data_IF_522575317338
#
_entry.id   IF_522575317338
#
_cell.length_a   1.000
_cell.length_b   1.000
_cell.length_c   1.000
_cell.angle_alpha   90.00
_cell.angle_beta   90.00
_cell.angle_gamma   90.00
#
_symmetry.space_group_name_H-M   'P 1'
#
loop_
_entity.id
_entity.type
_entity.pdbx_description
1 polymer ?
#
# COMPACT_ATOMS: atom_id res chain seq x y z
N UNK A 1 -78.54 19.52 7.20
CA UNK A 1 -79.04 18.20 6.66
C UNK A 1 -78.83 17.20 7.57
N UNK A 2 -80.18 17.11 8.41
CA UNK A 2 -81.30 16.46 8.29
C UNK A 2 -80.53 14.61 7.73
N UNK A 3 -80.20 13.87 8.81
CA UNK A 3 -81.72 13.38 9.52
C UNK A 3 -81.95 11.83 8.35
N UNK A 4 -82.02 10.94 9.44
CA UNK A 4 -82.76 9.41 8.58
C UNK A 4 -82.07 8.69 8.33
N UNK A 5 -81.71 7.11 9.06
CA UNK A 5 -81.97 6.33 9.21
C UNK A 5 -81.03 5.46 10.04
N UNK A 6 -81.60 5.69 11.75
CA UNK A 6 -82.62 5.06 12.32
C UNK A 6 -82.92 3.42 11.49
N UNK A 7 -83.33 2.32 12.63
CA UNK A 7 -83.64 1.08 12.10
C UNK A 7 -82.58 -0.08 11.90
N UNK A 8 -81.95 -0.98 12.16
CA UNK A 8 -82.81 -1.53 13.27
C UNK A 8 -81.92 -2.38 14.39
N UNK A 9 -82.11 -1.74 15.59
CA UNK A 9 -81.90 -2.67 16.78
C UNK A 9 -82.91 -3.32 17.19
N UNK A 10 -83.37 -4.57 16.60
CA UNK A 10 -84.12 -5.30 17.21
C UNK A 10 -83.31 -6.65 17.32
N UNK A 11 -83.62 -7.97 18.53
CA UNK A 11 -84.50 -7.36 19.38
C UNK A 11 -83.68 -8.31 20.64
N UNK A 12 -83.57 -7.93 21.78
CA UNK A 12 -85.11 -8.41 23.13
C UNK A 12 -84.51 -10.25 23.29
N UNK A 13 -84.28 -10.59 24.53
CA UNK A 13 -84.98 -10.39 25.91
C UNK A 13 -84.20 -11.19 26.75
N UNK A 14 -84.08 -10.40 28.02
CA UNK A 14 -83.97 -10.75 29.50
C UNK A 14 -82.76 -11.98 29.85
N UNK A 15 -82.85 -12.06 30.81
CA UNK A 15 -83.11 -12.01 32.44
C UNK A 15 -81.47 -12.09 33.35
N UNK A 16 -81.35 -11.25 34.46
CA UNK A 16 -81.97 -11.48 35.56
C UNK A 16 -80.65 -10.58 36.48
N UNK A 17 -81.34 -9.58 37.36
CA UNK A 17 -81.57 -9.28 38.56
C UNK A 17 -80.22 -8.95 39.30
N UNK A 18 -80.30 -7.25 40.18
CA UNK A 18 -80.09 -7.57 41.87
C UNK A 18 -78.87 -6.44 42.15
N UNK A 19 -79.23 -5.12 41.89
CA UNK A 19 -79.18 -3.71 43.26
C UNK A 19 -77.56 -4.14 44.54
N UNK A 20 -76.71 -2.99 44.96
CA UNK A 20 -77.41 -2.09 44.88
C UNK A 20 -76.48 -1.24 45.15
N UNK A 21 -76.49 0.68 45.58
CA UNK A 21 -75.54 1.27 45.46
C UNK A 21 -74.85 1.25 46.80
N UNK A 22 -73.94 1.42 47.16
CA UNK A 22 -73.08 2.43 48.45
C UNK A 22 -71.60 2.81 48.54
N UNK A 23 -71.33 4.01 48.28
CA UNK A 23 -70.45 4.73 48.49
C UNK A 23 -69.27 4.24 50.22
N UNK A 24 -68.20 3.71 50.07
CA UNK A 24 -67.64 3.77 51.02
C UNK A 24 -65.93 4.07 51.13
N UNK A 25 -65.57 5.59 50.49
CA UNK A 25 -64.21 5.54 50.95
C UNK A 25 -63.73 4.85 51.43
N UNK A 26 -61.98 4.84 52.04
CA UNK A 26 -61.64 4.37 53.17
C UNK A 26 -61.74 2.73 53.43
N UNK A 27 -60.60 1.86 52.61
CA UNK A 27 -59.30 1.55 53.15
C UNK A 27 -58.41 1.78 51.93
N UNK A 28 -57.07 1.98 52.87
CA UNK A 28 -55.69 1.81 52.04
C UNK A 28 -55.57 1.00 51.59
N UNK A 29 -55.28 1.37 50.00
CA UNK A 29 -54.04 0.21 49.40
C UNK A 29 -53.27 0.93 48.35
N UNK A 30 -52.20 1.07 49.75
CA UNK A 30 -51.28 1.73 49.63
C UNK A 30 -50.46 0.17 48.72
N UNK A 31 -50.17 0.31 47.91
CA UNK A 31 -50.04 -0.94 47.38
C UNK A 31 -48.40 -0.59 46.00
N UNK A 32 -47.44 0.00 46.59
CA UNK A 32 -46.34 -0.26 45.39
C UNK A 32 -45.45 0.69 44.55
N UNK A 33 -45.64 2.15 45.42
CA UNK A 33 -44.64 3.35 45.34
C UNK A 33 -42.99 2.70 45.47
N UNK A 34 -42.42 2.64 44.90
CA UNK A 34 -41.06 2.48 44.81
C UNK A 34 -40.28 4.01 45.44
N UNK A 35 -39.70 3.91 46.30
CA UNK A 35 -39.12 5.41 46.66
C UNK A 35 -38.29 5.71 45.66
N UNK A 36 -38.43 6.92 45.26
CA UNK A 36 -37.75 7.49 43.74
C UNK A 36 -36.99 9.08 44.58
N UNK A 37 -35.59 9.06 44.73
CA UNK A 37 -35.30 10.21 44.67
C UNK A 37 -35.52 11.22 43.32
N UNK A 38 -36.08 12.26 42.77
CA UNK A 38 -36.20 13.15 41.71
C UNK A 38 -36.22 12.57 40.54
N UNK A 39 -36.88 11.31 40.18
CA UNK A 39 -37.57 11.29 38.85
C UNK A 39 -36.94 10.66 37.94
N UNK A 40 -35.72 9.88 38.33
CA UNK A 40 -34.99 9.55 37.21
C UNK A 40 -34.44 7.73 37.85
N UNK A 41 -35.63 7.01 38.11
CA UNK A 41 -35.22 5.48 38.35
C UNK A 41 -35.77 4.97 38.05
N UNK A 42 -35.16 3.70 37.38
CA UNK A 42 -35.57 2.29 36.60
C UNK A 42 -36.71 2.09 36.88
N UNK A 43 -38.04 1.83 36.43
CA UNK A 43 -39.58 1.56 36.96
C UNK A 43 -39.20 -0.19 36.76
N UNK A 44 -38.59 -0.80 36.11
CA UNK A 44 -38.72 -1.93 35.69
C UNK A 44 -37.31 -2.57 36.43
N UNK A 45 -37.48 -3.80 36.76
CA UNK A 45 -36.97 -5.00 37.73
C UNK A 45 -35.25 -4.70 36.94
N UNK A 46 -33.96 -5.02 37.32
CA UNK A 46 -33.16 -4.84 36.59
C UNK A 46 -32.61 -6.39 35.97
N UNK A 47 -32.66 -6.90 34.91
CA UNK A 47 -32.94 -7.79 34.30
C UNK A 47 -31.47 -8.51 34.56
N UNK A 48 -31.69 -9.24 35.00
CA UNK A 48 -30.15 -10.65 35.56
C UNK A 48 -29.64 -10.99 34.52
N UNK A 49 -28.56 -11.14 33.83
CA UNK A 49 -28.33 -11.97 32.52
C UNK A 49 -27.79 -13.33 33.35
N UNK A 50 -28.34 -13.96 33.29
CA UNK A 50 -27.65 -15.67 33.83
C UNK A 50 -27.08 -16.02 32.66
N UNK A 51 -25.25 -15.64 33.45
CA UNK A 51 -24.58 -16.53 32.11
C UNK A 51 -24.39 -18.12 31.93
N UNK A 52 -25.23 -18.79 30.96
CA UNK A 52 -25.59 -20.41 30.74
C UNK A 52 -24.19 -21.36 30.79
N UNK A 53 -22.29 -20.86 30.72
CA UNK A 53 -21.83 -21.57 30.92
C UNK A 53 -20.75 -21.33 32.76
N UNK A 54 -19.71 -21.84 32.08
CA UNK A 54 -19.13 -22.63 33.80
C UNK A 54 -17.77 -21.48 33.59
N UNK A 55 -17.78 -20.57 32.27
CA UNK A 55 -16.76 -19.64 32.08
C UNK A 55 -16.70 -18.81 32.76
N UNK A 56 -15.39 -18.68 33.40
CA UNK A 56 -15.51 -17.07 34.06
C UNK A 56 -15.80 -15.38 33.47
N UNK A 57 -16.29 -15.27 34.17
CA UNK A 57 -16.51 -13.43 33.98
C UNK A 57 -15.26 -13.00 33.40
N UNK A 58 -15.80 -12.10 31.43
CA UNK A 58 -14.40 -11.98 31.03
C UNK A 58 -13.80 -12.26 30.11
N UNK A 59 -13.80 -14.10 30.06
CA UNK A 59 -13.35 -14.59 29.30
C UNK A 59 -13.26 -14.41 27.16
N UNK A 60 -14.56 -14.20 27.44
CA UNK A 60 -14.55 -14.04 25.81
C UNK A 60 -14.37 -12.87 25.32
N UNK A 61 -14.45 -12.06 26.06
CA UNK A 61 -13.63 -10.36 25.89
C UNK A 61 -12.51 -10.47 25.43
N UNK A 62 -11.51 -11.23 26.31
CA UNK A 62 -10.25 -11.53 26.26
C UNK A 62 -9.83 -12.06 25.24
N UNK A 63 -10.44 -13.31 24.88
CA UNK A 63 -10.10 -14.01 23.83
C UNK A 63 -10.76 -13.72 22.36
N UNK A 64 -11.68 -12.39 22.53
CA UNK A 64 -11.79 -11.62 21.55
C UNK A 64 -10.32 -10.29 20.69
N UNK A 65 -10.03 -9.91 22.32
CA UNK A 65 -8.88 -8.99 21.79
C UNK A 65 -8.10 -9.73 21.39
N UNK A 66 -7.43 -10.93 22.04
CA UNK A 66 -6.46 -11.58 21.44
C UNK A 66 -6.38 -11.62 19.83
N UNK A 67 -7.65 -12.37 19.52
CA UNK A 67 -7.84 -12.97 18.20
C UNK A 67 -7.89 -11.81 17.05
N UNK A 68 -8.34 -10.45 17.64
CA UNK A 68 -8.08 -9.49 17.13
C UNK A 68 -6.84 -8.71 16.83
N UNK A 69 -6.13 -8.85 18.00
CA UNK A 69 -4.58 -8.31 18.19
C UNK A 69 -3.70 -8.97 17.06
N UNK A 70 -4.36 -10.79 17.04
CA UNK A 70 -3.10 -11.39 16.01
C UNK A 70 -3.39 -11.59 15.23
N UNK A 71 -5.00 -11.14 14.24
CA UNK A 71 -5.29 -10.57 13.14
C UNK A 71 -4.28 -9.39 12.62
N UNK A 72 -4.79 -8.41 13.56
CA UNK A 72 -4.14 -6.86 13.21
C UNK A 72 -2.33 -7.08 12.57
N UNK A 73 -1.91 -7.97 13.86
CA UNK A 73 -0.21 -8.04 13.97
C UNK A 73 -0.10 -9.19 12.36
N UNK A 74 -1.13 -9.97 11.85
CA UNK A 74 -0.70 -10.82 10.59
C UNK A 74 -0.65 -9.76 9.45
N UNK A 75 -2.51 -9.11 9.53
CA UNK A 75 -2.62 -8.12 8.61
C UNK A 75 -1.32 -7.30 8.12
N UNK A 76 -0.64 -6.63 9.43
CA UNK A 76 1.08 -6.27 9.44
C UNK A 76 1.80 -6.82 9.13
N UNK A 77 1.94 -7.77 9.36
CA UNK A 77 3.18 -8.73 8.41
C UNK A 77 2.64 -8.79 7.04
N UNK A 78 1.93 -9.30 6.88
CA UNK A 78 1.50 -9.02 5.09
C UNK A 78 1.73 -7.85 4.58
N UNK A 79 1.58 -6.79 4.82
CA UNK A 79 1.66 -5.43 4.23
C UNK A 79 2.84 -4.78 4.37
N UNK A 80 4.08 -5.31 5.52
CA UNK A 80 5.46 -5.27 5.59
C UNK A 80 6.07 -5.92 4.46
N UNK A 81 5.75 -7.27 3.98
CA UNK A 81 5.99 -8.19 3.23
C UNK A 81 5.97 -7.87 1.54
N UNK A 82 4.81 -7.00 1.48
CA UNK A 82 4.05 -6.50 0.24
C UNK A 82 4.89 -6.17 0.39
N UNK A 83 5.80 -4.67 0.72
CA UNK A 83 6.10 -3.26 0.63
C UNK A 83 7.23 -3.22 -0.03
N UNK A 84 8.05 -4.79 1.23
CA UNK A 84 9.32 -5.05 0.48
C UNK A 84 9.78 -5.43 -0.68
N UNK A 85 8.21 -6.45 -1.23
CA UNK A 85 8.64 -6.95 -2.51
C UNK A 85 8.13 -6.22 -3.74
N UNK A 86 7.31 -4.82 -3.52
CA UNK A 86 7.55 -3.77 -4.53
C UNK A 86 8.62 -2.91 -4.17
N UNK A 87 9.53 -2.97 -3.12
CA UNK A 87 11.06 -2.36 -3.01
C UNK A 87 11.70 -2.73 -3.94
N UNK A 88 11.93 -4.51 -4.00
CA UNK A 88 12.78 -4.83 -4.90
C UNK A 88 12.70 -4.72 -6.04
N UNK A 89 11.31 -5.09 -6.69
CA UNK A 89 11.02 -5.29 -7.83
C UNK A 89 11.76 -3.75 -8.63
N UNK A 90 10.96 -2.57 -7.97
CA UNK A 90 11.05 -1.08 -8.25
C UNK A 90 12.90 -1.04 -8.00
N UNK A 91 13.60 -1.00 -7.35
CA UNK A 91 14.91 -1.11 -7.20
C UNK A 91 15.79 -2.56 -8.33
N UNK A 92 15.22 -3.36 -8.57
CA UNK A 92 16.01 -4.47 -10.30
C UNK A 92 15.46 -3.21 -10.94
N UNK A 93 13.97 -3.20 -11.00
CA UNK A 93 13.97 -2.21 -12.43
C UNK A 93 14.82 -1.09 -12.82
N UNK A 94 14.93 -0.30 -11.97
CA UNK A 94 16.28 1.05 -11.31
C UNK A 94 17.42 0.23 -11.86
N UNK A 95 17.91 -0.47 -11.72
CA UNK A 95 19.35 -1.02 -11.54
C UNK A 95 19.49 -1.29 -13.42
N UNK A 96 18.32 -2.50 -13.67
CA UNK A 96 17.89 -2.38 -15.09
C UNK A 96 18.24 -1.11 -16.36
N UNK A 97 17.47 -0.33 -15.80
CA UNK A 97 17.33 0.53 -16.68
C UNK A 97 18.71 1.93 -16.77
N UNK A 98 19.18 1.68 -15.36
CA UNK A 98 20.46 2.22 -15.14
C UNK A 98 21.40 1.67 -16.26
N UNK A 99 21.86 -0.09 -16.15
CA UNK A 99 22.42 -0.35 -17.31
C UNK A 99 22.06 -0.32 -18.51
N UNK A 100 20.79 0.10 -19.23
CA UNK A 100 20.29 0.35 -20.41
C UNK A 100 20.71 1.40 -20.48
N UNK A 101 20.83 2.63 -19.67
CA UNK A 101 21.05 3.99 -20.01
C UNK A 101 22.33 3.56 -20.36
N UNK A 102 23.54 3.37 -19.43
CA UNK A 102 24.84 3.48 -19.31
C UNK A 102 25.53 2.91 -20.63
N UNK A 103 24.48 1.41 -20.95
CA UNK A 103 25.07 0.78 -22.31
C UNK A 103 24.83 1.49 -23.73
N UNK A 104 23.59 2.32 -23.95
CA UNK A 104 22.80 3.30 -24.28
C UNK A 104 24.30 4.54 -25.06
N UNK A 105 24.30 4.98 -23.67
CA UNK A 105 25.78 5.89 -23.84
C UNK A 105 27.09 5.94 -23.81
N UNK A 106 27.27 4.33 -23.69
CA UNK A 106 29.03 3.80 -24.12
C UNK A 106 28.44 3.51 -25.65
N UNK A 107 27.70 3.27 -26.08
CA UNK A 107 27.33 3.08 -27.73
C UNK A 107 27.58 4.58 -28.67
N UNK A 108 26.51 5.61 -28.28
CA UNK A 108 26.82 6.97 -28.34
C UNK A 108 28.15 7.21 -28.38
N UNK A 109 29.04 7.41 -27.50
CA UNK A 109 29.74 7.88 -27.16
C UNK A 109 31.00 7.17 -28.06
N UNK A 110 31.31 5.88 -28.03
CA UNK A 110 32.12 5.34 -29.56
C UNK A 110 31.71 5.50 -30.65
N UNK A 111 30.42 5.84 -30.93
CA UNK A 111 29.84 6.36 -32.29
C UNK A 111 30.09 7.76 -32.50
N UNK A 112 30.34 8.43 -31.68
CA UNK A 112 30.64 10.25 -31.99
C UNK A 112 31.87 10.43 -32.16
N UNK A 113 32.89 9.63 -31.04
CA UNK A 113 34.21 9.35 -30.88
C UNK A 113 34.67 9.05 -32.52
N UNK A 114 34.53 7.80 -32.94
CA UNK A 114 34.97 7.45 -34.01
C UNK A 114 34.50 8.88 -35.35
N UNK A 115 33.34 9.29 -35.16
CA UNK A 115 33.22 10.20 -36.39
C UNK A 115 33.96 11.43 -36.28
N UNK A 116 34.18 11.84 -34.65
CA UNK A 116 35.23 12.86 -34.04
C UNK A 116 36.95 12.35 -34.67
N UNK A 117 36.95 11.05 -35.12
CA UNK A 117 38.49 10.71 -35.42
C UNK A 117 39.26 10.48 -34.14
N UNK A 118 38.58 10.37 -32.75
CA UNK A 118 39.14 9.77 -31.58
C UNK A 118 39.40 8.34 -31.28
N UNK A 119 40.46 7.65 -32.00
CA UNK A 119 40.32 6.07 -32.05
C UNK A 119 41.00 5.31 -30.48
N UNK A 120 40.73 6.45 -29.10
CA UNK A 120 41.41 5.80 -27.97
C UNK A 120 40.38 6.00 -26.96
N UNK A 121 39.74 5.54 -26.66
CA UNK A 121 38.50 6.07 -25.38
C UNK A 121 39.61 6.81 -24.04
N UNK A 122 38.38 7.88 -23.16
CA UNK A 122 39.08 8.35 -21.88
C UNK A 122 39.50 7.51 -21.24
N UNK A 123 38.54 6.48 -20.54
CA UNK A 123 38.63 5.22 -19.78
C UNK A 123 38.49 3.81 -20.56
N UNK A 124 38.95 3.02 -20.29
CA UNK A 124 38.52 1.95 -21.25
C UNK A 124 37.33 1.61 -20.97
N UNK A 125 36.39 1.72 -19.94
CA UNK A 125 34.95 1.13 -20.05
C UNK A 125 34.27 2.34 -20.88
N UNK A 126 34.39 3.30 -21.23
CA UNK A 126 33.81 4.15 -22.45
C UNK A 126 33.36 3.78 -23.60
N UNK A 127 34.13 2.66 -23.75
CA UNK A 127 33.18 1.77 -25.66
C UNK A 127 32.76 0.11 -24.58
N UNK A 128 31.96 0.01 -24.91
CA UNK A 128 31.66 -1.55 -25.02
C UNK A 128 32.92 -2.39 -25.61
N UNK A 129 33.45 -2.99 -24.92
CA UNK A 129 34.45 -3.98 -25.04
C UNK A 129 33.99 -5.45 -25.80
N UNK A 130 34.28 -5.13 -27.02
CA UNK A 130 33.13 -6.29 -28.28
C UNK A 130 33.31 -7.69 -27.83
N UNK A 131 34.04 -8.48 -26.46
CA UNK A 131 33.99 -9.40 -25.95
C UNK A 131 32.60 -9.26 -25.14
N UNK A 132 32.32 -8.20 -24.45
CA UNK A 132 31.08 -8.33 -23.35
C UNK A 132 29.46 -8.25 -24.10
N UNK A 133 29.98 -7.54 -25.25
CA UNK A 133 28.46 -7.72 -26.25
C UNK A 133 27.94 -8.99 -26.56
N UNK A 134 28.83 -10.20 -26.90
CA UNK A 134 27.91 -11.42 -26.94
C UNK A 134 27.91 -12.06 -25.44
N UNK A 135 28.58 -12.39 -24.55
CA UNK A 135 28.25 -12.39 -23.41
C UNK A 135 27.02 -12.01 -22.67
N UNK A 136 26.60 -10.70 -22.91
CA UNK A 136 25.70 -10.34 -22.07
C UNK A 136 24.00 -9.95 -22.98
N UNK A 137 24.26 -10.24 -23.98
CA UNK A 137 23.20 -10.74 -25.11
C UNK A 137 22.59 -12.42 -24.79
N UNK A 138 23.51 -12.96 -24.15
CA UNK A 138 22.86 -14.51 -23.57
C UNK A 138 22.69 -14.34 -22.17
N UNK A 139 23.48 -13.37 -21.53
CA UNK A 139 22.43 -13.41 -20.04
C UNK A 139 21.40 -12.80 -19.89
N UNK A 140 20.76 -11.45 -20.89
CA UNK A 140 19.68 -11.16 -21.16
C UNK A 140 18.28 -11.90 -21.57
N UNK A 141 18.36 -12.93 -22.00
CA UNK A 141 17.81 -14.30 -22.43
C UNK A 141 17.46 -15.33 -21.40
N UNK A 142 18.46 -15.16 -20.03
CA UNK A 142 18.42 -16.02 -19.00
C UNK A 142 17.84 -15.64 -18.25
N UNK A 143 17.83 -14.43 -18.23
CA UNK A 143 17.02 -14.10 -16.37
C UNK A 143 15.78 -13.52 -16.68
N UNK A 144 15.10 -13.82 -17.87
CA UNK A 144 13.63 -13.71 -18.37
C UNK A 144 13.28 -15.50 -18.01
N UNK A 145 13.73 -16.31 -17.74
CA UNK A 145 13.01 -17.59 -17.53
C UNK A 145 13.57 -18.47 -16.17
N UNK A 146 14.51 -17.48 -14.69
CA UNK A 146 14.28 -18.16 -13.86
C UNK A 146 13.68 -17.26 -12.81
N UNK A 147 12.67 -16.42 -13.20
CA UNK A 147 11.75 -15.62 -12.12
C UNK A 147 10.86 -16.09 -11.00
N UNK A 148 10.84 -17.60 -11.14
CA UNK A 148 9.77 -18.42 -10.24
C UNK A 148 10.76 -19.09 -8.96
N UNK A 149 11.86 -19.33 -8.72
CA UNK A 149 12.73 -20.13 -8.12
C UNK A 149 13.35 -19.80 -7.34
N UNK A 150 13.96 -18.53 -6.33
CA UNK A 150 14.38 -17.79 -5.71
C UNK A 150 13.98 -16.88 -4.44
N UNK A 151 13.10 -17.79 -3.65
CA UNK A 151 13.41 -17.54 -2.18
C UNK A 151 14.12 -18.26 -1.16
N UNK A 152 14.59 -18.07 -0.32
CA UNK A 152 15.99 -18.64 0.57
C UNK A 152 16.81 -18.96 -0.42
N UNK A 153 17.94 -18.29 0.09
CA UNK A 153 19.34 -18.41 -0.04
C UNK A 153 19.66 -17.61 1.47
N UNK A 154 20.36 -17.63 2.71
CA UNK A 154 20.64 -17.37 3.64
C UNK A 154 21.58 -16.04 3.60
N UNK A 155 21.57 -15.17 4.29
CA UNK A 155 22.99 -14.25 4.16
C UNK A 155 24.43 -14.88 4.69
N UNK A 156 25.02 -15.34 4.08
CA UNK A 156 26.43 -15.85 4.40
C UNK A 156 27.04 -14.32 4.58
N UNK A 157 27.69 -13.93 5.92
CA UNK A 157 28.33 -13.20 5.65
C UNK A 157 29.73 -13.66 5.93
N UNK A 158 30.03 -13.27 4.24
CA UNK A 158 31.84 -13.55 3.89
C UNK A 158 32.38 -11.95 4.16
N UNK A 159 33.34 -12.06 5.25
CA UNK A 159 34.30 -10.67 5.06
C UNK A 159 35.13 -11.12 3.71
N UNK A 160 34.84 -10.00 2.66
CA UNK A 160 35.35 -9.74 1.53
C UNK A 160 36.35 -8.68 1.92
N UNK A 161 37.36 -9.11 1.76
CA UNK A 161 38.64 -8.10 1.79
C UNK A 161 38.63 -7.41 0.63
N UNK A 162 37.82 -5.59 0.84
CA UNK A 162 37.99 -4.64 0.67
C UNK A 162 39.68 -5.00 -0.34
N UNK A 163 39.91 -5.44 -1.02
CA UNK A 163 40.77 -5.35 -2.26
C UNK A 163 40.05 -3.53 -2.82
N UNK A 164 40.74 -2.95 -2.76
CA UNK A 164 40.30 -1.48 -3.22
C UNK A 164 39.79 -1.27 -4.82
N UNK A 165 39.25 -2.09 -5.22
CA UNK A 165 38.61 -1.92 -6.42
C UNK A 165 38.17 -0.27 -7.01
N UNK A 166 39.23 0.37 -7.00
CA UNK A 166 39.38 1.72 -7.84
C UNK A 166 37.80 1.43 -8.80
N UNK A 167 37.43 0.70 -9.73
CA UNK A 167 37.01 0.70 -10.69
C UNK A 167 35.20 1.69 -10.08
N UNK A 168 34.68 2.50 -10.66
CA UNK A 168 33.89 3.66 -10.40
C UNK A 168 32.36 2.44 -11.00
N UNK A 169 31.56 2.51 -10.05
CA UNK A 169 30.24 2.17 -9.74
C UNK A 169 29.40 2.48 -11.19
N UNK A 170 28.46 1.34 -11.46
CA UNK A 170 27.46 1.75 -13.03
C UNK A 170 27.03 3.01 -12.97
N UNK A 171 26.19 3.28 -11.75
CA UNK A 171 25.78 5.20 -11.59
C UNK A 171 27.02 5.80 -11.90
N UNK A 172 28.32 5.90 -11.40
CA UNK A 172 29.29 6.96 -11.44
C UNK A 172 29.54 7.03 -12.59
N UNK A 173 29.81 5.53 -13.35
CA UNK A 173 30.29 5.46 -15.09
C UNK A 173 29.34 6.21 -15.67
N UNK A 174 27.57 6.16 -15.68
CA UNK A 174 27.11 6.65 -16.36
C UNK A 174 27.36 8.12 -16.02
N UNK A 175 27.31 8.62 -15.41
CA UNK A 175 27.36 9.86 -14.84
C UNK A 175 28.73 10.68 -15.54
N UNK A 176 29.86 9.97 -15.35
CA UNK A 176 31.24 10.81 -16.29
C UNK A 176 30.86 10.42 -17.58
N UNK A 177 29.97 9.51 -18.67
CA UNK A 177 30.11 9.14 -19.60
C UNK A 177 28.74 10.07 -20.29
N UNK A 178 27.81 10.66 -19.27
CA UNK A 178 27.00 11.82 -20.07
C UNK A 178 27.51 13.08 -20.19
N UNK A 179 28.50 13.19 -18.91
CA UNK A 179 29.14 14.28 -18.66
C UNK A 179 30.13 14.90 -20.09
N UNK A 180 30.75 13.82 -20.38
CA UNK A 180 31.97 13.61 -21.35
C UNK A 180 30.94 13.98 -22.95
N UNK A 181 29.55 12.73 -23.04
CA UNK A 181 29.05 13.27 -24.35
C UNK A 181 28.37 14.52 -24.27
N UNK A 182 28.07 15.21 -23.22
CA UNK A 182 27.36 16.70 -23.19
C UNK A 182 28.43 17.75 -23.08
N UNK A 183 29.60 17.41 -23.16
CA UNK A 183 30.77 18.68 -22.95
C UNK A 183 31.62 18.45 -24.31
N UNK A 184 31.77 17.06 -24.83
CA UNK A 184 32.32 17.02 -26.13
C UNK A 184 31.62 17.14 -27.35
N UNK A 185 30.52 16.41 -27.11
CA UNK A 185 29.65 16.24 -28.15
C UNK A 185 28.48 16.86 -28.25
N UNK A 186 28.46 17.76 -27.30
CA UNK A 186 27.33 18.51 -26.84
C UNK A 186 25.96 17.28 -27.16
N UNK A 187 25.97 15.94 -26.53
CA UNK A 187 24.77 15.07 -27.39
C UNK A 187 24.31 14.83 -26.24
N UNK A 188 22.93 14.58 -25.82
CA UNK A 188 21.96 14.20 -24.53
C UNK A 188 21.93 12.65 -24.94
N UNK A 189 21.89 11.40 -24.61
CA UNK A 189 21.25 9.99 -24.69
C UNK A 189 20.22 10.07 -24.55
N UNK A 190 19.55 10.61 -23.85
CA UNK A 190 17.56 10.52 -23.51
C UNK A 190 17.18 11.40 -24.36
N UNK A 191 17.60 12.76 -24.80
CA UNK A 191 16.75 13.27 -26.02
C UNK A 191 17.51 12.41 -27.27
N UNK A 192 18.39 12.04 -27.51
CA UNK A 192 18.67 11.13 -29.01
C UNK A 192 19.55 12.08 -29.91
N UNK A 193 19.73 13.08 -29.29
CA UNK A 193 19.92 14.46 -30.34
C UNK A 193 20.89 15.04 -29.82
N UNK A 194 22.39 15.55 -30.77
CA UNK A 194 23.34 16.61 -30.61
C UNK A 194 22.74 17.75 -30.97
N UNK A 195 23.51 18.93 -30.24
CA UNK A 195 23.08 20.46 -29.96
C UNK A 195 24.48 21.32 -31.15
N UNK A 196 23.79 22.53 -31.13
CA UNK A 196 25.08 23.41 -31.80
C UNK A 196 25.86 23.99 -31.17
N UNK A 197 25.86 24.42 -29.81
CA UNK A 197 26.23 24.74 -28.65
C UNK A 197 26.21 24.25 -27.65
N UNK A 198 26.73 25.23 -26.33
CA UNK A 198 26.22 24.61 -25.11
C UNK A 198 25.54 25.52 -24.19
N UNK A 199 24.97 26.59 -24.56
CA UNK A 199 24.14 27.38 -24.77
C UNK A 199 22.34 26.72 -25.43
N UNK A 200 22.55 25.85 -26.63
CA UNK A 200 21.68 25.27 -27.30
C UNK A 200 21.36 24.33 -26.36
N UNK A 201 22.25 23.63 -25.83
CA UNK A 201 21.73 22.37 -24.90
C UNK A 201 21.72 22.27 -23.84
N UNK A 202 21.93 24.07 -23.12
CA UNK A 202 21.09 24.08 -21.57
C UNK A 202 19.26 24.53 -21.92
N UNK A 203 19.33 25.02 -23.04
CA UNK A 203 17.98 25.63 -23.17
C UNK A 203 16.64 24.93 -23.80
N UNK A 204 17.67 24.05 -24.58
CA UNK A 204 16.78 23.13 -24.72
C UNK A 204 17.01 21.41 -24.47
N UNK A 205 17.56 20.75 -23.88
CA UNK A 205 17.40 19.63 -22.98
C UNK A 205 16.78 19.73 -21.60
N UNK A 206 16.15 19.11 -21.38
CA UNK A 206 15.05 19.16 -20.03
C UNK A 206 16.23 18.94 -19.18
N UNK A 207 17.07 18.15 -18.66
CA UNK A 207 18.41 18.34 -18.07
C UNK A 207 19.56 16.96 -18.29
N UNK A 208 20.08 16.47 -17.01
CA UNK A 208 21.18 15.64 -17.15
C UNK A 208 21.05 13.91 -16.71
N UNK A 209 20.06 14.11 -15.86
CA UNK A 209 19.40 12.55 -15.67
C UNK A 209 18.29 11.98 -16.83
N UNK A 210 18.04 10.71 -16.02
CA UNK A 210 17.11 9.78 -17.16
C UNK A 210 15.51 10.84 -16.41
N UNK A 211 15.60 10.89 -15.23
CA UNK A 211 14.29 11.48 -14.41
C UNK A 211 13.76 12.79 -15.31
N UNK A 212 14.84 13.93 -15.58
CA UNK A 212 13.86 14.76 -16.16
C UNK A 212 13.78 14.53 -17.65
N UNK A 213 13.55 13.49 -18.45
CA UNK A 213 13.39 13.11 -19.46
C UNK A 213 11.78 11.84 -19.55
N UNK A 214 11.40 11.82 -18.10
CA UNK A 214 10.51 11.00 -17.85
C UNK A 214 8.82 11.53 -18.34
#
# INVERSE_FOLDING_TARGET
>A
MHILYIFIKLSFICSTNYDDVTSLLHFMFISGFVCYVAGAGITEPIGVNLKAGRGGLGREVAQKEKRHRQEVCRQQETKVSLEEYRKRVRSKMEDRQLESDLRKSQCACQQLDAQAGVNCPVDAWFWVQEKKKEEESEEEEKEDREEDEKSEKDDDDEEKEEEENDEPNSHEKLAKLTEYLRTRHLYCVWCGTSYDDADDLASNCPGDTAEDHD
#
